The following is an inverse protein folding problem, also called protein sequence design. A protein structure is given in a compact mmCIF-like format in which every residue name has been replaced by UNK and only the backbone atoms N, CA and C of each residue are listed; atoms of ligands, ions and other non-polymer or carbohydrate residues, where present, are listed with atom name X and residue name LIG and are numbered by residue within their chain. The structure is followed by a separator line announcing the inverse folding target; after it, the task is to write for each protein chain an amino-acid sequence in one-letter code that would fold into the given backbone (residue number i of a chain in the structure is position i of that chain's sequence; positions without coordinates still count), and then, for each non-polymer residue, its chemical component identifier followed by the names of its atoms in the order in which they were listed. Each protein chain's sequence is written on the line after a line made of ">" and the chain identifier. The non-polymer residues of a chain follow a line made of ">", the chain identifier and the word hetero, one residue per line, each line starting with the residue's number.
data_IF_420479718868
#
_entry.id   IF_420479718868
#
_cell.length_a   1.000
_cell.length_b   1.000
_cell.length_c   1.000
_cell.angle_alpha   90.00
_cell.angle_beta   90.00
_cell.angle_gamma   90.00
#
_symmetry.space_group_name_H-M   'P 1'
#
loop_
_entity.id
_entity.type
_entity.pdbx_description
1 polymer ?
#
# COMPACT_ATOMS: atom_id res chain seq x y z
N UNK A 1 -66.14 45.46 -28.00
CA UNK A 1 -67.67 46.14 -28.06
C UNK A 1 -68.33 44.64 -29.21
N UNK A 2 -69.12 44.19 -28.85
CA UNK A 2 -70.05 43.51 -29.05
C UNK A 2 -69.54 41.70 -29.91
N UNK A 3 -70.18 40.83 -29.53
CA UNK A 3 -71.45 40.31 -28.92
C UNK A 3 -71.13 38.86 -28.95
N UNK A 4 -71.81 37.73 -27.83
CA UNK A 4 -71.97 36.40 -28.60
C UNK A 4 -73.65 36.74 -28.76
N UNK A 5 -74.00 35.75 -29.53
CA UNK A 5 -74.20 34.48 -28.71
C UNK A 5 -75.04 33.52 -29.91
N UNK A 6 -75.89 32.18 -30.22
CA UNK A 6 -75.94 31.27 -29.15
C UNK A 6 -76.15 29.64 -29.74
N UNK A 7 -76.01 28.71 -29.27
CA UNK A 7 -76.87 27.21 -28.88
C UNK A 7 -76.84 26.44 -30.45
N UNK A 8 -76.77 25.15 -29.71
CA UNK A 8 -77.19 23.92 -30.65
C UNK A 8 -77.00 22.75 -29.99
N UNK A 9 -78.08 22.58 -28.89
CA UNK A 9 -77.54 21.32 -27.82
C UNK A 9 -78.32 19.85 -28.80
N UNK A 10 -77.66 18.74 -28.80
CA UNK A 10 -77.87 17.84 -28.69
C UNK A 10 -76.85 16.59 -28.65
N UNK A 11 -76.78 15.22 -27.97
CA UNK A 11 -77.15 14.68 -27.02
C UNK A 11 -76.40 13.78 -26.39
N UNK A 12 -76.45 12.94 -24.86
CA UNK A 12 -75.79 12.40 -24.09
C UNK A 12 -76.05 11.13 -24.94
N UNK A 13 -74.85 9.68 -25.28
CA UNK A 13 -75.15 8.69 -24.78
C UNK A 13 -73.94 7.98 -24.60
N UNK A 14 -73.55 7.10 -23.67
CA UNK A 14 -72.65 6.96 -22.79
C UNK A 14 -71.73 5.92 -22.96
N UNK A 15 -70.47 6.24 -22.86
CA UNK A 15 -69.36 6.28 -22.45
C UNK A 15 -68.71 4.29 -22.50
N UNK A 16 -68.04 3.30 -23.38
CA UNK A 16 -67.37 2.02 -23.30
C UNK A 16 -65.87 3.22 -22.17
N UNK A 17 -65.70 2.56 -20.86
CA UNK A 17 -64.43 2.71 -20.37
C UNK A 17 -62.94 1.95 -21.31
N UNK A 18 -62.28 2.81 -21.62
CA UNK A 18 -60.68 2.55 -21.88
C UNK A 18 -60.49 1.30 -21.00
N UNK A 19 -59.86 0.77 -20.80
CA UNK A 19 -59.53 -0.43 -19.70
C UNK A 19 -58.07 0.38 -19.48
N UNK A 20 -57.86 0.57 -18.33
CA UNK A 20 -56.60 1.38 -17.82
C UNK A 20 -55.58 0.18 -17.85
N UNK A 21 -54.52 0.25 -19.04
CA UNK A 21 -53.20 -0.16 -19.04
C UNK A 21 -52.30 -0.86 -17.89
N UNK A 22 -52.99 -1.86 -16.79
CA UNK A 22 -52.05 -2.51 -15.90
C UNK A 22 -50.97 -2.50 -16.20
N UNK A 23 -49.37 -2.10 -16.07
CA UNK A 23 -48.36 -2.02 -16.59
C UNK A 23 -47.62 -3.32 -15.26
N UNK A 24 -48.14 -4.52 -15.67
CA UNK A 24 -47.24 -5.90 -15.55
C UNK A 24 -46.32 -5.32 -15.35
N UNK A 25 -45.79 -5.35 -14.09
CA UNK A 25 -44.56 -5.27 -13.42
C UNK A 25 -43.36 -7.02 -13.23
N UNK A 26 -43.91 -7.61 -14.24
CA UNK A 26 -42.93 -8.20 -14.61
C UNK A 26 -41.56 -7.83 -15.13
N UNK A 27 -40.55 -6.98 -14.38
CA UNK A 27 -39.02 -6.71 -14.57
C UNK A 27 -38.29 -7.97 -15.23
N UNK A 28 -38.19 -8.11 -16.24
CA UNK A 28 -37.10 -8.89 -16.71
C UNK A 28 -35.95 -9.18 -16.28
N UNK A 29 -35.02 -9.38 -15.23
CA UNK A 29 -33.65 -9.54 -15.07
C UNK A 29 -33.13 -10.08 -16.26
N UNK A 30 -33.50 -10.74 -17.19
CA UNK A 30 -32.61 -11.11 -18.44
C UNK A 30 -32.24 -9.96 -19.13
N UNK A 31 -32.30 -8.66 -18.78
CA UNK A 31 -31.65 -7.78 -19.59
C UNK A 31 -30.38 -7.03 -18.86
N UNK A 32 -30.30 -7.73 -17.95
CA UNK A 32 -28.87 -6.81 -17.25
C UNK A 32 -27.82 -7.59 -17.79
N UNK A 33 -28.08 -8.94 -18.66
CA UNK A 33 -27.23 -9.60 -18.87
C UNK A 33 -26.38 -9.52 -20.15
N UNK A 34 -27.17 -8.48 -20.93
CA UNK A 34 -27.03 -8.86 -22.58
C UNK A 34 -26.11 -7.07 -22.88
N UNK A 35 -25.34 -5.99 -22.17
CA UNK A 35 -24.90 -5.46 -22.07
C UNK A 35 -23.48 -5.30 -21.89
N UNK A 36 -23.49 -6.46 -21.23
CA UNK A 36 -21.53 -6.75 -21.17
C UNK A 36 -20.23 -6.83 -21.91
N UNK A 37 -20.90 -7.02 -23.20
CA UNK A 37 -19.76 -7.22 -24.56
C UNK A 37 -19.68 -6.22 -25.45
N UNK A 38 -19.03 -5.59 -25.09
CA UNK A 38 -18.10 -4.50 -26.28
C UNK A 38 -17.27 -3.26 -25.82
N UNK A 39 -16.54 -3.33 -24.77
CA UNK A 39 -15.78 -2.30 -24.18
C UNK A 39 -14.33 -3.23 -23.78
N UNK A 40 -13.71 -4.12 -25.17
CA UNK A 40 -12.28 -4.21 -24.87
C UNK A 40 -12.06 -2.82 -25.50
N UNK A 41 -12.65 -1.92 -24.50
CA UNK A 41 -11.22 -0.55 -24.58
C UNK A 41 -9.59 -1.47 -23.99
N UNK A 42 -8.22 -1.18 -25.00
CA UNK A 42 -7.18 -1.49 -24.54
C UNK A 42 -7.26 -0.42 -23.14
N UNK A 43 -6.91 -1.79 -22.22
CA UNK A 43 -6.35 -0.27 -20.91
C UNK A 43 -5.34 -0.09 -21.20
N UNK A 44 -4.81 1.29 -20.93
CA UNK A 44 -4.31 2.29 -20.87
C UNK A 44 -2.95 1.54 -20.31
N UNK A 45 -1.75 1.62 -21.10
CA UNK A 45 -0.50 0.73 -20.75
C UNK A 45 0.02 1.32 -19.61
N UNK A 46 -0.09 0.49 -18.18
CA UNK A 46 0.31 0.57 -17.04
C UNK A 46 1.29 0.46 -16.93
N UNK A 47 2.29 1.77 -16.69
CA UNK A 47 3.54 1.65 -16.23
C UNK A 47 3.55 0.88 -15.08
N UNK A 48 4.50 -0.31 -15.23
CA UNK A 48 5.06 -1.09 -13.93
C UNK A 48 5.57 -0.72 -12.89
N UNK A 49 5.00 -0.81 -11.89
CA UNK A 49 5.70 -0.99 -10.31
C UNK A 49 5.85 -1.86 -9.60
N UNK A 50 7.22 -2.24 -9.34
CA UNK A 50 7.73 -3.98 -8.57
C UNK A 50 6.88 -4.15 -7.62
N UNK A 51 5.95 -5.06 -7.53
CA UNK A 51 5.57 -5.37 -5.95
C UNK A 51 6.84 -5.40 -5.14
N UNK A 52 6.64 -4.97 -3.85
CA UNK A 52 7.46 -5.29 -2.73
C UNK A 52 8.19 -6.61 -2.23
N UNK A 53 7.51 -7.91 -2.70
CA UNK A 53 7.94 -9.59 -3.01
C UNK A 53 8.79 -9.88 -4.42
N UNK A 54 8.84 -8.73 -5.15
CA UNK A 54 9.73 -8.80 -6.76
C UNK A 54 11.06 -9.18 -6.11
N UNK A 55 11.94 -10.30 -6.16
CA UNK A 55 13.16 -10.24 -5.90
C UNK A 55 13.72 -9.68 -6.36
N UNK A 56 14.00 -8.98 -7.69
CA UNK A 56 15.02 -8.18 -8.15
C UNK A 56 14.92 -6.97 -7.64
N UNK A 57 13.65 -6.30 -7.57
CA UNK A 57 13.39 -5.09 -6.52
C UNK A 57 14.43 -5.28 -5.38
N UNK A 58 13.82 -6.14 -4.35
CA UNK A 58 14.38 -6.10 -3.29
C UNK A 58 15.99 -6.30 -3.83
N UNK A 59 16.83 -7.08 -4.22
CA UNK A 59 18.17 -7.29 -4.76
C UNK A 59 18.73 -5.96 -4.94
N UNK A 60 18.25 -5.06 -5.43
CA UNK A 60 18.37 -3.56 -6.29
C UNK A 60 18.63 -2.69 -5.17
N UNK A 61 17.53 -3.04 -4.01
CA UNK A 61 17.43 -2.24 -2.84
C UNK A 61 18.68 -2.63 -2.04
N UNK A 62 18.65 -3.82 -1.92
CA UNK A 62 19.43 -4.31 -0.93
C UNK A 62 21.39 -4.18 -0.92
N UNK A 63 21.31 -4.26 -2.51
CA UNK A 63 22.56 -4.21 -2.79
C UNK A 63 23.11 -2.87 -3.23
N UNK A 64 22.46 -1.82 -3.85
CA UNK A 64 23.12 -0.43 -3.57
C UNK A 64 22.90 0.34 -2.17
N UNK A 65 22.16 -0.06 -1.28
CA UNK A 65 22.57 0.30 -0.02
C UNK A 65 23.93 -0.47 0.48
N UNK A 66 24.42 -1.39 0.34
CA UNK A 66 25.30 -2.11 0.75
C UNK A 66 26.72 -1.47 -0.06
N UNK A 67 26.40 -1.11 -1.33
CA UNK A 67 27.76 -0.99 -2.33
C UNK A 67 27.60 0.30 -1.53
N UNK A 68 27.34 1.88 -1.36
CA UNK A 68 27.08 2.92 -0.93
C UNK A 68 27.73 2.71 0.56
N UNK A 69 27.36 1.91 1.34
CA UNK A 69 28.02 1.79 2.71
C UNK A 69 29.21 1.18 2.87
N UNK A 70 29.74 0.06 1.79
CA UNK A 70 30.88 -0.26 1.90
C UNK A 70 31.75 0.65 1.31
N UNK A 71 31.36 1.54 0.83
CA UNK A 71 32.21 2.81 -0.03
C UNK A 71 32.33 4.23 0.47
N UNK A 72 31.83 3.92 1.72
CA UNK A 72 31.73 5.34 2.32
C UNK A 72 32.97 6.24 3.07
N UNK A 73 32.77 7.50 2.60
CA UNK A 73 34.07 8.46 2.97
C UNK A 73 33.91 9.66 3.86
N UNK A 74 34.93 9.47 4.83
CA UNK A 74 35.72 8.90 5.74
C UNK A 74 35.22 6.97 5.72
N UNK A 75 35.96 6.29 5.87
CA UNK A 75 35.43 4.55 6.25
C UNK A 75 34.75 4.61 7.73
N UNK A 76 33.90 4.07 7.61
CA UNK A 76 32.70 3.55 8.98
C UNK A 76 33.37 2.45 9.55
N UNK A 77 34.15 2.37 10.68
CA UNK A 77 34.31 0.99 11.41
C UNK A 77 33.42 0.19 12.09
N UNK A 78 32.18 0.70 11.62
CA UNK A 78 30.91 0.05 12.74
C UNK A 78 29.69 -0.68 11.65
N UNK A 79 29.67 0.22 10.51
CA UNK A 79 28.81 0.07 9.43
C UNK A 79 28.36 -1.87 9.77
N UNK A 80 26.55 -2.12 10.07
CA UNK A 80 26.06 -3.30 9.61
C UNK A 80 25.71 -3.56 8.67
N UNK A 81 25.92 -4.63 8.10
CA UNK A 81 25.22 -4.97 6.52
C UNK A 81 23.85 -4.99 6.37
N UNK A 82 23.06 -4.22 5.59
CA UNK A 82 21.52 -4.22 5.72
C UNK A 82 20.59 -5.42 4.77
N UNK A 83 19.93 -5.96 5.12
CA UNK A 83 19.22 -6.91 4.93
C UNK A 83 17.75 -6.74 4.42
N UNK A 84 16.86 -7.20 3.64
CA UNK A 84 15.37 -7.07 3.68
C UNK A 84 14.42 -7.53 4.18
N UNK A 85 13.30 -6.70 5.18
CA UNK A 85 12.37 -6.52 6.40
C UNK A 85 10.91 -6.34 5.27
N UNK A 86 10.07 -7.77 5.31
CA UNK A 86 9.00 -7.90 4.50
C UNK A 86 8.38 -6.69 5.60
N UNK A 87 8.13 -7.00 6.68
CA UNK A 87 7.21 -5.59 7.87
C UNK A 87 7.46 -3.75 7.40
N UNK A 88 8.29 -3.90 7.17
CA UNK A 88 9.75 -2.73 6.66
C UNK A 88 8.87 -2.59 5.05
N UNK A 89 8.94 -3.08 4.26
CA UNK A 89 8.32 -3.01 3.06
C UNK A 89 6.44 -2.37 3.33
N UNK A 90 5.96 -3.68 3.21
CA UNK A 90 4.78 -3.67 3.87
C UNK A 90 4.19 -2.00 4.44
N UNK A 91 5.22 -1.71 5.02
CA UNK A 91 4.68 0.07 5.47
C UNK A 91 5.01 1.25 4.52
N UNK A 92 6.43 0.85 3.54
CA UNK A 92 6.76 1.74 2.77
C UNK A 92 5.69 1.79 1.63
N UNK A 93 4.98 0.30 1.34
CA UNK A 93 3.96 0.36 0.31
C UNK A 93 2.47 0.99 0.78
N UNK A 94 2.16 0.89 2.21
CA UNK A 94 0.91 1.57 2.73
C UNK A 94 1.36 3.12 2.92
N UNK A 95 2.06 3.27 2.86
CA UNK A 95 2.50 5.09 2.21
C UNK A 95 2.47 5.40 1.21
N UNK A 96 3.55 5.13 0.63
CA UNK A 96 3.20 4.98 -0.93
C UNK A 96 2.26 5.42 -1.64
N UNK A 97 1.49 4.56 -1.29
CA UNK A 97 -0.46 4.40 -1.63
C UNK A 97 -1.05 5.69 -2.10
N UNK A 98 -1.04 6.70 -0.76
CA UNK A 98 -1.02 7.36 -0.38
C UNK A 98 -0.51 9.21 -1.43
N UNK A 99 0.11 9.05 -1.86
CA UNK A 99 1.12 9.69 -2.88
C UNK A 99 1.09 11.26 -2.18
N UNK A 100 1.12 11.10 -1.49
CA UNK A 100 1.76 11.83 -0.72
C UNK A 100 3.82 12.14 -0.56
N UNK A 101 4.05 13.21 -0.79
CA UNK A 101 5.40 13.52 -0.51
C UNK A 101 5.55 14.45 0.93
N UNK A 102 5.79 13.19 1.77
CA UNK A 102 5.64 13.66 3.13
C UNK A 102 6.15 12.58 3.89
N UNK A 103 6.84 12.77 5.14
CA UNK A 103 7.64 12.14 5.63
C UNK A 103 5.88 11.08 6.45
N UNK A 104 6.20 9.88 6.63
CA UNK A 104 4.76 8.87 7.37
C UNK A 104 4.95 9.65 9.08
N UNK A 105 3.44 10.05 9.34
CA UNK A 105 3.44 10.09 10.47
C UNK A 105 3.29 9.32 11.68
N UNK A 106 3.67 7.84 11.13
CA UNK A 106 3.43 6.75 12.14
C UNK A 106 4.86 5.75 12.61
N UNK A 107 6.31 6.87 11.87
CA UNK A 107 7.15 6.06 11.71
C UNK A 107 7.89 6.15 13.67
N UNK A 108 7.63 7.30 13.97
CA UNK A 108 7.87 7.38 15.34
C UNK A 108 7.16 6.86 16.59
N UNK A 109 6.23 6.26 16.00
CA UNK A 109 4.93 5.32 17.10
C UNK A 109 4.73 4.71 16.98
N UNK A 110 5.12 3.54 18.49
CA UNK A 110 5.34 2.51 18.86
C UNK A 110 5.10 1.73 18.14
N UNK A 111 5.68 0.65 17.53
CA UNK A 111 4.80 -0.69 16.62
C UNK A 111 4.14 -0.31 15.88
N UNK A 112 3.49 1.03 15.67
CA UNK A 112 2.63 1.46 14.24
C UNK A 112 3.19 1.01 13.32
N UNK A 113 4.71 0.92 12.84
CA UNK A 113 5.40 0.74 11.12
C UNK A 113 6.05 -0.54 11.47
N UNK A 114 6.19 -1.25 12.40
CA UNK A 114 6.68 -2.77 12.52
C UNK A 114 6.46 -3.67 13.77
N UNK A 115 6.13 -4.74 13.62
CA UNK A 115 5.63 -5.49 14.78
C UNK A 115 6.71 -5.90 16.11
N UNK A 116 8.31 -5.54 15.77
CA UNK A 116 8.51 -5.46 16.83
C UNK A 116 9.71 -4.65 17.06
N UNK A 117 10.22 -3.69 15.47
CA UNK A 117 10.63 -2.77 16.22
C UNK A 117 9.75 -1.66 16.84
N UNK A 118 10.15 -0.78 18.01
CA UNK A 118 9.27 0.10 18.23
C UNK A 118 9.32 1.44 17.62
N UNK A 119 10.30 1.93 16.84
CA UNK A 119 9.79 2.67 15.61
C UNK A 119 10.94 2.34 14.63
N UNK A 120 10.63 3.17 13.11
CA UNK A 120 11.31 2.96 12.35
C UNK A 120 12.15 4.35 11.50
N UNK A 121 13.04 4.26 10.54
CA UNK A 121 13.56 5.20 9.86
C UNK A 121 12.43 5.68 8.61
N UNK A 122 12.73 6.83 8.11
CA UNK A 122 12.51 6.72 6.44
C UNK A 122 13.00 8.18 5.74
N UNK A 123 13.38 7.38 4.28
CA UNK A 123 13.68 8.00 2.90
C UNK A 123 12.60 8.07 2.70
N UNK A 124 12.49 9.24 1.38
CA UNK A 124 11.63 9.62 0.39
C UNK A 124 12.31 10.10 -1.05
N UNK A 125 11.83 9.50 -1.74
CA UNK A 125 12.27 10.17 -2.97
C UNK A 125 10.88 10.16 -3.81
N UNK A 126 11.20 11.61 -5.23
CA UNK A 126 9.75 11.60 -5.99
C UNK A 126 10.50 11.47 -7.02
N UNK A 127 10.28 11.15 -8.64
CA UNK A 127 10.25 11.25 -9.80
C UNK A 127 9.72 11.09 -10.70
N UNK A 128 10.28 10.83 -11.92
CA UNK A 128 9.77 10.02 -13.16
C UNK A 128 9.87 8.90 -13.14
N UNK A 129 8.60 8.17 -13.18
CA UNK A 129 9.04 6.41 -13.10
C UNK A 129 9.25 5.89 -14.22
N UNK A 130 9.70 6.77 -15.84
CA UNK A 130 10.22 5.95 -17.00
C UNK A 130 11.55 5.84 -16.70
N UNK A 131 12.37 6.71 -16.03
CA UNK A 131 13.58 6.80 -15.74
C UNK A 131 14.28 5.95 -14.70
N UNK A 132 13.33 5.70 -13.84
CA UNK A 132 13.75 5.12 -12.20
C UNK A 132 13.66 3.61 -11.87
N UNK A 133 14.97 3.88 -11.36
CA UNK A 133 15.51 2.03 -10.75
C UNK A 133 16.15 2.96 -9.21
N UNK A 134 16.08 1.59 -8.41
CA UNK A 134 16.06 1.73 -6.85
C UNK A 134 17.46 2.59 -7.00
N UNK A 135 18.75 2.27 -7.70
CA UNK A 135 19.83 2.88 -7.52
C UNK A 135 19.70 4.17 -7.48
N UNK A 136 18.83 4.66 -8.68
CA UNK A 136 19.16 6.39 -8.74
C UNK A 136 18.74 7.40 -7.03
N UNK A 137 17.49 7.09 -6.93
CA UNK A 137 17.05 7.34 -5.80
C UNK A 137 17.86 7.15 -4.51
N UNK A 138 18.52 5.78 -4.34
CA UNK A 138 19.43 5.78 -3.15
C UNK A 138 20.32 6.35 -3.17
N UNK A 139 20.55 6.31 -4.31
CA UNK A 139 22.33 7.77 -5.01
C UNK A 139 22.43 8.55 -4.60
N UNK A 140 20.76 9.57 -5.42
CA UNK A 140 20.53 11.05 -4.37
C UNK A 140 20.33 11.26 -2.72
N UNK A 141 20.23 10.11 -2.49
CA UNK A 141 19.98 10.23 -0.69
C UNK A 141 21.59 10.25 -0.38
N UNK A 142 22.49 9.49 -1.09
CA UNK A 142 23.85 9.43 -0.57
C UNK A 142 24.89 10.68 -0.78
N UNK A 143 24.39 11.19 -1.98
CA UNK A 143 24.91 12.74 -2.60
C UNK A 143 24.76 13.51 -2.13
N UNK A 144 23.92 13.53 -0.87
CA UNK A 144 23.94 14.53 0.44
C UNK A 144 24.84 14.68 1.42
N UNK A 145 25.72 13.36 1.68
CA UNK A 145 26.95 13.22 2.17
C UNK A 145 28.14 14.25 1.36
N UNK A 146 27.78 15.00 0.52
CA UNK A 146 28.91 16.02 -0.21
C UNK A 146 28.53 17.24 0.74
N UNK A 147 27.35 17.68 1.45
CA UNK A 147 27.15 18.37 2.39
C UNK A 147 27.54 18.19 3.66
N UNK A 148 27.80 17.18 3.89
CA UNK A 148 27.86 16.73 5.72
C UNK A 148 29.53 16.44 5.97
N UNK A 149 29.62 16.87 7.39
CA UNK A 149 30.95 16.78 8.05
C UNK A 149 31.11 15.80 8.90
N UNK A 150 31.14 14.64 8.46
CA UNK A 150 31.83 13.43 9.61
C UNK A 150 32.11 13.71 10.47
N UNK A 151 33.14 14.38 10.60
CA UNK A 151 34.49 14.53 11.65
C UNK A 151 33.49 15.62 12.86
N UNK A 152 32.84 16.68 12.40
CA UNK A 152 31.94 17.16 13.15
C UNK A 152 30.53 17.61 13.25
N UNK A 153 30.41 16.38 12.99
CA UNK A 153 28.84 15.78 12.87
C UNK A 153 27.84 16.94 12.23
N UNK A 154 28.00 17.77 11.41
CA UNK A 154 27.67 19.31 10.99
C UNK A 154 27.29 18.58 9.23
N UNK A 155 25.92 19.22 9.38
CA UNK A 155 25.29 19.81 7.58
C UNK A 155 24.92 21.02 6.79
N UNK A 156 25.33 20.86 6.24
CA UNK A 156 25.20 22.72 5.16
C UNK A 156 24.39 22.46 4.90
N UNK A 157 23.61 22.09 4.43
CA UNK A 157 22.24 21.37 3.89
C UNK A 157 21.43 20.65 4.21
N UNK A 158 20.76 19.37 3.35
CA UNK A 158 20.26 18.51 3.58
C UNK A 158 20.96 17.20 3.50
N UNK A 159 20.67 16.57 4.68
CA UNK A 159 22.19 15.52 4.93
C UNK A 159 21.32 14.61 5.56
N UNK A 160 19.86 14.55 5.75
CA UNK A 160 19.11 13.37 6.47
C UNK A 160 18.90 11.87 5.70
N UNK A 161 18.78 12.22 4.39
CA UNK A 161 18.75 10.87 3.71
C UNK A 161 20.13 10.14 3.83
N UNK A 162 21.17 10.94 3.71
CA UNK A 162 22.81 10.45 3.36
C UNK A 162 22.99 9.93 4.77
N UNK A 163 22.67 10.36 5.90
CA UNK A 163 22.80 9.77 7.40
C UNK A 163 22.28 8.73 7.47
N UNK A 164 21.02 8.47 7.06
CA UNK A 164 19.89 7.23 7.41
C UNK A 164 20.32 5.94 6.40
N UNK A 165 20.71 6.62 5.06
CA UNK A 165 21.90 5.56 3.86
C UNK A 165 23.08 4.74 4.98
N UNK A 166 23.63 5.70 5.71
CA UNK A 166 24.93 5.08 5.98
C UNK A 166 25.12 5.21 7.72
N UNK A 167 23.67 5.14 7.74
CA UNK A 167 23.45 4.68 9.37
C UNK A 167 24.04 3.20 9.62
N UNK A 168 24.95 2.97 11.03
CA UNK A 168 25.70 2.53 11.33
C UNK A 168 24.60 0.98 11.95
N UNK A 169 24.06 1.69 12.79
CA UNK A 169 23.23 0.43 13.81
C UNK A 169 21.74 -0.10 13.03
N UNK A 170 21.70 0.94 11.60
CA UNK A 170 20.44 -0.06 10.86
C UNK A 170 20.98 -0.92 10.40
N UNK A 171 20.23 -2.26 10.07
CA UNK A 171 20.69 -2.98 9.28
C UNK A 171 19.46 -3.87 8.64
N UNK A 172 18.17 -3.68 8.98
CA UNK A 172 17.03 -3.96 8.16
C UNK A 172 16.14 -2.66 7.23
N UNK A 173 16.15 -2.99 6.32
CA UNK A 173 15.32 -2.18 5.00
C UNK A 173 14.53 -2.83 4.11
N UNK A 174 13.03 -2.13 3.91
CA UNK A 174 11.98 -2.31 3.24
C UNK A 174 11.98 -1.26 2.39
N UNK A 175 11.37 -0.96 1.40
CA UNK A 175 11.01 0.10 0.37
C UNK A 175 9.85 -0.59 -0.88
N UNK A 176 9.13 0.51 -1.21
CA UNK A 176 8.20 0.49 -2.35
C UNK A 176 8.16 1.54 -3.25
N UNK A 177 7.88 1.60 -4.36
CA UNK A 177 7.53 2.28 -5.31
C UNK A 177 6.30 2.55 -6.03
N UNK A 178 5.14 3.61 -6.30
CA UNK A 178 4.18 3.97 -6.24
C UNK A 178 4.29 5.20 -7.27
N UNK A 179 3.46 4.46 -8.47
CA UNK A 179 3.20 5.65 -9.81
C UNK A 179 1.95 6.19 -9.17
N UNK A 180 1.84 7.94 -8.89
CA UNK A 180 1.49 8.48 -8.64
C UNK A 180 0.82 9.89 -9.34
N UNK A 181 -0.50 9.34 -10.16
CA UNK A 181 -0.96 10.22 -11.40
C UNK A 181 -1.29 11.78 -10.69
N UNK A 182 -2.01 11.69 -9.51
CA UNK A 182 -2.31 12.79 -9.18
C UNK A 182 -1.32 14.01 -8.63
N UNK A 183 0.02 13.16 -8.64
CA UNK A 183 1.26 14.50 -8.74
C UNK A 183 2.13 14.93 -9.90
N UNK A 184 1.21 14.04 -11.14
CA UNK A 184 1.80 14.21 -12.47
C UNK A 184 2.09 12.89 -13.15
N UNK A 185 2.21 13.39 -14.38
CA UNK A 185 2.36 12.13 -15.65
C UNK A 185 3.20 10.98 -15.18
N UNK A 186 3.31 10.08 -15.15
CA UNK A 186 4.46 9.59 -14.87
C UNK A 186 5.39 9.39 -13.51
N UNK A 187 4.97 10.30 -12.61
CA UNK A 187 5.65 10.50 -11.55
C UNK A 187 5.21 9.05 -10.43
N UNK A 188 6.15 8.89 -9.76
CA UNK A 188 6.37 7.98 -8.67
C UNK A 188 7.01 8.36 -7.29
N UNK A 189 6.31 8.11 -5.83
CA UNK A 189 7.15 7.84 -4.75
C UNK A 189 7.85 6.64 -4.85
N UNK A 190 8.68 7.01 -4.07
CA UNK A 190 9.75 5.46 -3.50
C UNK A 190 9.82 6.00 -2.11
N UNK A 191 9.77 4.92 -1.64
CA UNK A 191 9.82 4.80 0.01
C UNK A 191 10.87 3.86 0.87
N UNK A 192 11.39 4.34 1.24
CA UNK A 192 12.45 3.25 1.91
C UNK A 192 12.22 3.36 3.43
N UNK A 193 11.89 2.22 4.11
CA UNK A 193 11.86 1.95 6.03
C UNK A 193 13.17 1.67 6.38
N UNK A 194 13.80 1.67 7.32
CA UNK A 194 14.65 1.69 7.83
C UNK A 194 14.88 1.36 9.54
N UNK A 195 15.65 -0.03 9.71
CA UNK A 195 15.09 -1.00 11.16
C UNK A 195 16.93 -0.91 11.83
N UNK A 196 17.20 -1.05 13.08
CA UNK A 196 16.71 0.81 13.65
C UNK A 196 16.71 1.62 13.21
N UNK A 197 15.93 2.65 13.50
CA UNK A 197 15.86 3.72 12.95
C UNK A 197 17.51 4.95 13.33
N UNK A 198 17.82 5.49 11.69
CA UNK A 198 18.79 6.51 12.18
C UNK A 198 18.58 7.73 13.05
N UNK A 199 19.41 8.68 12.30
CA UNK A 199 19.23 10.20 12.68
C UNK A 199 18.73 10.86 13.81
N UNK A 200 19.46 9.98 14.66
CA UNK A 200 19.12 10.23 16.46
C UNK A 200 19.68 11.43 17.01
N UNK A 201 19.28 12.40 17.10
CA UNK A 201 19.56 13.33 17.42
C UNK A 201 21.10 14.00 18.66
N UNK A 202 22.62 14.83 17.74
CA UNK A 202 23.61 14.58 18.38
C UNK A 202 24.11 12.98 18.21
N UNK A 203 24.04 12.41 17.30
CA UNK A 203 24.76 11.18 16.78
C UNK A 203 24.87 11.51 15.61
N UNK A 204 26.30 10.48 15.55
CA UNK A 204 26.96 10.65 14.45
C UNK A 204 26.49 9.24 13.51
N UNK A 205 26.32 9.36 12.19
CA UNK A 205 25.77 7.88 11.31
C UNK A 205 26.56 6.96 11.68
N UNK A 206 28.04 6.80 11.88
CA UNK A 206 28.96 6.04 11.98
C UNK A 206 30.44 6.41 12.98
N UNK A 207 30.61 5.36 12.92
CA UNK A 207 32.31 5.63 13.84
C UNK A 207 33.26 5.71 12.73
N UNK A 208 34.13 6.55 12.38
CA UNK A 208 35.10 7.20 11.83
C UNK A 208 36.13 5.55 11.99
N UNK A 209 36.61 5.03 11.08
CA UNK A 209 38.00 4.41 11.53
C UNK A 209 37.90 2.86 10.24
N UNK A 210 39.16 2.85 10.37
CA UNK A 210 39.01 1.60 9.21
C UNK A 210 38.10 0.05 9.06
N UNK A 211 37.73 -0.12 8.36
CA UNK A 211 36.36 -0.90 8.16
C UNK A 211 36.29 -1.89 9.00
N UNK A 212 35.04 -2.65 9.62
CA UNK A 212 35.55 -3.42 10.76
C UNK A 212 35.92 -3.18 11.95
N UNK A 213 36.71 -2.31 12.04
CA UNK A 213 37.38 -2.41 13.76
C UNK A 213 36.24 -1.95 14.52
N UNK A 214 35.39 -1.72 14.32
CA UNK A 214 34.18 -1.48 15.30
C UNK A 214 32.96 -2.23 15.16
N UNK A 215 32.93 -3.17 14.60
CA UNK A 215 32.50 -4.56 14.78
C UNK A 215 32.02 -5.15 16.18
N UNK A 216 30.69 -5.68 16.27
CA UNK A 216 30.45 -6.27 17.66
C UNK A 216 31.25 -7.62 17.75
N UNK A 217 30.74 -8.10 18.64
CA UNK A 217 32.15 -9.54 19.60
C UNK A 217 31.10 -10.60 18.65
N UNK A 218 31.65 -11.57 17.83
CA UNK A 218 31.36 -12.29 16.59
C UNK A 218 30.84 -12.10 16.08
N UNK A 219 30.57 -11.01 15.29
CA UNK A 219 30.49 -10.27 13.63
C UNK A 219 31.62 -10.76 12.90
N UNK A 220 31.23 -11.40 11.90
CA UNK A 220 32.26 -11.09 10.76
C UNK A 220 32.95 -9.92 9.87
N UNK A 221 33.57 -9.47 8.86
CA UNK A 221 33.69 -8.46 8.84
C UNK A 221 34.09 -9.07 6.89
N UNK A 222 32.97 -8.66 5.96
CA UNK A 222 32.97 -9.17 4.88
C UNK A 222 32.70 -7.90 4.22
N UNK A 223 32.93 -7.91 2.70
CA UNK A 223 32.42 -6.60 2.24
C UNK A 223 32.87 -4.82 2.84
N UNK A 224 33.83 -5.00 3.74
CA UNK A 224 33.77 -3.76 4.47
C UNK A 224 32.66 -3.47 5.69
N UNK A 225 31.86 -4.67 6.02
CA UNK A 225 30.65 -4.37 7.16
C UNK A 225 30.43 -5.22 7.78
N UNK A 226 30.12 -5.26 8.81
CA UNK A 226 29.62 -6.14 10.08
C UNK A 226 28.40 -7.20 9.61
N UNK A 227 28.67 -8.32 9.54
CA UNK A 227 28.24 -9.22 9.25
C UNK A 227 27.75 -10.16 10.09
N UNK A 228 26.68 -10.54 10.84
CA UNK A 228 25.62 -11.45 11.35
C UNK A 228 24.57 -12.45 10.73
N UNK A 229 24.74 -13.37 11.09
CA UNK A 229 23.78 -14.42 10.69
C UNK A 229 22.41 -14.27 11.08
N UNK A 230 22.58 -14.33 12.27
CA UNK A 230 20.97 -13.95 12.86
C UNK A 230 20.76 -12.40 12.91
N UNK A 231 21.00 -11.45 12.52
CA UNK A 231 21.43 -10.41 12.37
C UNK A 231 20.16 -10.49 10.53
N UNK A 232 21.04 -10.98 10.18
CA UNK A 232 20.87 -11.34 8.51
C UNK A 232 19.48 -11.84 8.32
N UNK A 233 18.92 -12.61 8.77
CA UNK A 233 17.53 -13.65 8.67
C UNK A 233 16.72 -12.96 8.49
N UNK A 234 16.34 -13.50 6.98
CA UNK A 234 15.07 -12.50 6.68
C UNK A 234 13.65 -13.27 7.21
N UNK A 235 13.11 -12.24 7.94
CA UNK A 235 11.99 -12.56 8.31
C UNK A 235 10.71 -12.44 7.69
N UNK A 236 9.72 -13.34 8.00
CA UNK A 236 8.36 -13.23 7.33
C UNK A 236 7.01 -12.91 7.79
N UNK A 237 6.43 -11.72 7.71
CA UNK A 237 5.49 -11.73 8.05
C UNK A 237 4.04 -11.40 7.69
N UNK A 238 3.46 -12.67 7.53
CA UNK A 238 2.67 -12.69 6.44
C UNK A 238 1.13 -12.62 6.62
N UNK A 239 0.83 -12.82 8.19
CA UNK A 239 -0.65 -12.04 9.26
C UNK A 239 -0.01 -10.77 9.43
N UNK A 240 0.77 -10.00 8.95
CA UNK A 240 0.63 -8.31 9.40
C UNK A 240 0.85 -6.94 8.25
N UNK A 241 0.22 -6.29 8.75
CA UNK A 241 0.28 -5.15 7.84
C UNK A 241 0.06 -4.03 8.85
N UNK A 242 0.20 -2.35 8.89
CA UNK A 242 0.33 -1.54 9.36
C UNK A 242 -1.39 -1.50 9.70
N UNK A 243 -1.99 -1.16 10.79
CA UNK A 243 -3.43 -1.13 11.18
C UNK A 243 -3.97 0.16 10.53
N UNK A 244 -3.04 1.37 10.54
CA UNK A 244 -3.53 2.45 9.50
C UNK A 244 -3.29 2.36 7.96
N UNK A 245 -3.10 1.46 7.18
CA UNK A 245 -2.92 1.21 6.15
C UNK A 245 -4.76 1.14 5.79
N UNK A 246 -4.57 2.04 4.22
CA UNK A 246 -6.25 2.07 4.05
C UNK A 246 -6.25 1.93 2.35
N UNK A 247 -7.07 1.65 1.60
CA UNK A 247 -7.65 0.53 2.25
C UNK A 247 -7.04 -0.77 2.57
N UNK A 248 -8.07 -1.01 4.32
CA UNK A 248 -7.44 -1.91 5.20
C UNK A 248 -7.00 -3.16 4.12
N UNK A 249 -5.81 -3.83 4.52
CA UNK A 249 -5.55 -5.38 3.81
C UNK A 249 -6.61 -6.07 5.21
N UNK A 250 -7.19 -6.75 4.66
CA UNK A 250 -7.49 -8.21 5.43
C UNK A 250 -6.95 -9.23 5.30
N UNK A 251 -5.84 -9.21 6.26
CA UNK A 251 -4.95 -10.54 6.06
C UNK A 251 -6.04 -11.75 6.92
N UNK A 252 -6.78 -12.55 6.27
CA UNK A 252 -7.46 -13.52 6.37
C UNK A 252 -6.33 -14.68 7.17
N UNK A 253 -6.05 -15.22 8.27
CA UNK A 253 -5.67 -16.39 8.44
C UNK A 253 -6.66 -18.04 8.75
N UNK A 254 -6.16 -19.12 8.31
CA UNK A 254 -7.13 -20.23 8.40
C UNK A 254 -8.42 -20.08 9.46
N UNK A 255 -8.22 -19.45 10.79
CA UNK A 255 -9.47 -19.12 11.33
C UNK A 255 -10.35 -18.43 10.61
N UNK A 256 -9.53 -17.02 10.73
CA UNK A 256 -11.01 -16.21 9.61
C UNK A 256 -11.29 -16.40 8.57
N UNK A 257 -10.99 -17.75 7.56
CA UNK A 257 -11.28 -17.37 6.11
C UNK A 257 -12.57 -18.98 6.66
N UNK A 258 -11.70 -19.76 7.49
CA UNK A 258 -13.11 -20.94 8.01
C UNK A 258 -14.22 -20.16 8.42
N UNK A 259 -13.77 -19.31 9.44
CA UNK A 259 -15.20 -18.58 10.15
C UNK A 259 -16.29 -17.67 8.72
N UNK A 260 -15.32 -17.40 8.02
CA UNK A 260 -16.36 -16.21 6.55
C UNK A 260 -16.76 -17.55 6.05
N UNK A 261 -16.32 -18.48 5.59
CA UNK A 261 -17.03 -19.73 4.97
C UNK A 261 -17.94 -20.42 5.73
N UNK A 262 -17.85 -20.41 6.97
CA UNK A 262 -18.74 -21.05 7.77
C UNK A 262 -20.62 -20.34 7.79
N UNK A 263 -19.62 -18.62 7.86
CA UNK A 263 -20.73 -17.68 7.64
C UNK A 263 -21.72 -17.47 6.24
N UNK A 264 -20.73 -18.00 5.33
CA UNK A 264 -21.58 -18.03 4.09
C UNK A 264 -21.91 -19.06 3.99
N UNK A 265 -21.60 -20.11 4.03
CA UNK A 265 -22.65 -21.71 4.24
C UNK A 265 -23.71 -21.45 4.71
N UNK A 266 -23.59 -21.00 6.38
CA UNK A 266 -24.77 -20.61 7.12
C UNK A 266 -25.85 -19.42 6.40
N UNK A 267 -25.42 -18.71 5.96
CA UNK A 267 -26.39 -18.01 4.97
C UNK A 267 -27.18 -18.39 3.82
N UNK A 268 -26.37 -19.34 2.82
CA UNK A 268 -26.81 -20.17 1.82
C UNK A 268 -27.82 -21.14 2.36
N UNK A 269 -27.37 -21.45 3.25
CA UNK A 269 -28.42 -22.98 3.85
C UNK A 269 -29.88 -21.97 4.69
N UNK A 270 -29.61 -21.25 4.99
CA UNK A 270 -30.49 -20.12 5.61
C UNK A 270 -32.00 -20.02 4.25
N UNK A 271 -30.96 -19.21 2.85
CA UNK A 271 -31.82 -18.98 1.84
C UNK A 271 -32.58 -20.28 1.01
N UNK A 272 -31.39 -21.42 1.22
CA UNK A 272 -31.66 -22.88 1.01
C UNK A 272 -33.45 -23.43 1.92
N UNK A 273 -33.13 -23.22 2.91
CA UNK A 273 -33.96 -23.53 3.80
C UNK A 273 -35.54 -22.90 3.44
N UNK A 274 -35.48 -21.02 3.48
CA UNK A 274 -36.90 -20.37 3.30
C UNK A 274 -37.13 -21.05 1.86
N UNK A 275 -36.82 -21.10 0.93
CA UNK A 275 -36.77 -21.68 -0.47
C UNK A 275 -37.30 -23.05 -0.70
N UNK A 276 -37.24 -23.65 -0.23
CA UNK A 276 -37.51 -25.17 0.41
C UNK A 276 -39.14 -25.04 0.95
N UNK A 277 -39.17 -24.23 2.04
CA UNK A 277 -40.28 -24.10 2.64
C UNK A 277 -41.75 -23.69 2.23
N UNK A 278 -41.38 -22.54 1.36
CA UNK A 278 -42.08 -22.27 0.55
C UNK A 278 -42.33 -22.73 -0.81
N UNK A 279 -41.66 -23.77 -1.21
CA UNK A 279 -41.95 -24.74 -2.24
C UNK A 279 -43.15 -25.67 -1.19
N UNK A 280 -42.60 -26.11 -0.24
CA UNK A 280 -43.30 -27.18 0.97
C UNK A 280 -45.13 -26.08 1.23
N UNK A 281 -44.65 -25.36 1.07
CA UNK A 281 -45.94 -24.45 1.89
C UNK A 281 -46.34 -23.37 0.99
N UNK A 282 -47.20 -23.40 0.04
CA UNK A 282 -47.12 -22.56 -0.75
C UNK A 282 -48.01 -21.47 -0.80
N UNK A 283 -48.77 -21.37 0.49
CA UNK A 283 -49.92 -20.51 0.72
C UNK A 283 -49.34 -19.56 1.96
N UNK A 284 -47.59 -20.23 2.84
CA UNK A 284 -46.97 -19.77 3.42
C UNK A 284 -46.56 -18.12 3.77
N UNK A 285 -47.34 -16.99 2.95
CA UNK A 285 -47.13 -16.07 3.62
C UNK A 285 -47.00 -15.40 4.69
N UNK A 286 -45.44 -14.51 4.75
CA UNK A 286 -45.30 -13.71 6.34
C UNK A 286 -46.65 -12.71 6.18
N UNK A 287 -47.35 -13.41 7.05
CA UNK A 287 -49.01 -12.60 7.79
C UNK A 287 -48.23 -11.14 7.47
N UNK A 288 -49.00 -10.04 6.60
CA UNK A 288 -48.82 -8.58 6.79
C UNK A 288 -49.48 -8.47 8.12
N UNK A 289 -49.22 -8.42 9.39
CA UNK A 289 -49.55 -8.29 10.51
C UNK A 289 -48.75 -7.08 11.82
N UNK A 290 -49.28 -5.54 11.33
CA UNK A 290 -49.73 -4.99 12.90
C UNK A 290 -47.95 -4.56 12.59
#
# INVERSE_FOLDING_TARGET
>A
MFQSPPEGSQGLEPQPKEPAMILDQRFPWMWVLGLGLLATGASPEQIYTPPVTDPNFIEECVSIHNELREHVSPEGADLKYVTWDTALAKTARAWSKRCIFRHNSYIGKKHACHPYFKNVGENLWMGDLTKYVPKMAVTAWYNEGKHFDIGNNACSGVCGHFTQVVWAETYKIGCALRLCPNLGKDIAIFVCNYAPPGNLVGRKPYTQGNSCTGCAKGDICENRQCRNSTREEISSYPYWNPSWEFPRRINCNLFCQTYVIIRLVGLAGSVLCVFVLQIIYPGMHLEPNL
#
